data_IF_145116165882
#
_entry.id   IF_145116165882
#
_cell.length_a   1.000
_cell.length_b   1.000
_cell.length_c   1.000
_cell.angle_alpha   90.00
_cell.angle_beta   90.00
_cell.angle_gamma   90.00
#
_symmetry.space_group_name_H-M   'P 1'
#
loop_
_entity.id
_entity.type
_entity.pdbx_description
1 polymer ?
#
# COMPACT_ATOMS: atom_id res chain seq x y z
N UNK A 1 -11.03 10.00 -5.04
CA UNK A 1 -10.64 8.85 -4.81
C UNK A 1 -11.58 8.56 -3.11
N UNK A 2 -12.17 7.81 -3.04
CA UNK A 2 -12.75 7.60 -1.66
C UNK A 2 -12.19 6.71 -0.72
N UNK A 3 -10.98 6.70 -0.54
CA UNK A 3 -10.21 5.40 0.22
C UNK A 3 -10.93 4.94 1.93
N UNK A 4 -11.76 6.13 2.29
CA UNK A 4 -12.32 5.83 3.44
C UNK A 4 -13.64 4.75 3.35
N UNK A 5 -14.24 5.43 2.52
CA UNK A 5 -15.68 4.65 1.66
C UNK A 5 -15.13 3.00 2.10
N UNK A 6 -14.26 2.77 0.79
CA UNK A 6 -13.25 1.34 0.28
C UNK A 6 -12.98 0.53 1.41
N UNK A 7 -12.73 1.09 2.90
CA UNK A 7 -12.33 0.30 4.02
C UNK A 7 -13.20 0.58 5.46
N UNK A 8 -14.14 1.13 4.94
CA UNK A 8 -15.31 1.73 6.17
C UNK A 8 -15.75 0.29 7.14
N UNK A 9 -15.45 -0.64 6.43
CA UNK A 9 -16.18 -2.15 7.46
C UNK A 9 -14.68 -2.83 7.34
N UNK A 10 -13.26 -2.40 6.74
CA UNK A 10 -12.42 -3.45 6.98
C UNK A 10 -12.34 -3.08 8.56
N UNK A 11 -11.24 -5.00 9.13
CA UNK A 11 -10.89 -4.62 10.02
C UNK A 11 -9.72 -5.25 10.04
N UNK A 12 -8.84 -5.82 9.19
CA UNK A 12 -7.32 -6.01 8.95
C UNK A 12 -7.12 -5.37 7.47
N UNK A 13 -6.48 -4.56 7.37
CA UNK A 13 -6.04 -3.47 6.54
C UNK A 13 -3.98 -3.65 6.41
N UNK A 14 -4.38 -4.08 4.54
CA UNK A 14 -2.67 -4.06 4.43
C UNK A 14 -2.28 -3.28 3.56
N UNK A 15 -1.41 -2.68 3.52
CA UNK A 15 -0.46 -1.84 2.43
C UNK A 15 0.97 -2.28 1.86
N UNK A 16 1.33 -2.72 0.73
CA UNK A 16 2.21 -3.31 0.09
C UNK A 16 2.83 -2.29 -1.36
N UNK A 17 3.86 -2.00 -1.45
CA UNK A 17 4.19 -1.72 -2.78
C UNK A 17 5.43 -2.33 -3.15
N UNK A 18 5.85 -1.70 -4.34
CA UNK A 18 7.27 -2.25 -5.21
C UNK A 18 8.28 -3.25 -4.72
N UNK A 19 9.29 -3.60 -5.20
CA UNK A 19 10.49 -4.47 -4.16
C UNK A 19 11.29 -3.48 -4.78
N UNK A 20 12.54 -3.53 -4.31
CA UNK A 20 13.26 -2.12 -3.60
C UNK A 20 12.69 -0.64 -3.98
N UNK A 21 12.09 -0.80 -3.28
CA UNK A 21 11.13 0.71 -2.80
C UNK A 21 12.01 1.87 -2.98
N UNK A 22 11.27 2.92 -3.60
CA UNK A 22 12.00 4.18 -4.17
C UNK A 22 11.25 5.20 -3.05
N UNK A 23 11.69 6.06 -3.29
CA UNK A 23 10.81 7.35 -2.56
C UNK A 23 9.49 7.72 -2.97
N UNK A 24 9.32 7.34 -4.20
CA UNK A 24 7.71 7.57 -4.16
C UNK A 24 6.61 6.14 -3.58
N UNK A 25 7.50 5.00 -4.01
CA UNK A 25 6.47 3.42 -3.17
C UNK A 25 6.89 4.18 -1.58
N UNK A 26 7.82 3.90 -0.79
CA UNK A 26 8.11 4.46 0.65
C UNK A 26 6.84 5.92 0.77
N UNK A 27 7.07 7.18 0.34
CA UNK A 27 6.23 7.67 0.60
C UNK A 27 4.45 7.99 0.35
N UNK A 28 3.71 7.31 -0.31
CA UNK A 28 2.93 6.61 -0.59
C UNK A 28 2.33 5.69 0.13
N UNK A 29 2.86 4.83 0.62
CA UNK A 29 2.78 3.66 1.48
C UNK A 29 2.64 4.36 2.82
N UNK A 30 3.47 5.15 2.99
CA UNK A 30 3.88 5.63 4.72
C UNK A 30 2.62 6.74 4.97
N UNK A 31 2.10 7.91 3.57
CA UNK A 31 1.20 8.36 3.71
C UNK A 31 -0.07 7.68 3.73
N UNK A 32 -0.48 6.73 3.26
CA UNK A 32 -1.63 6.52 3.52
C UNK A 32 -1.72 5.17 4.99
N UNK A 33 -0.67 4.87 5.07
CA UNK A 33 -0.50 4.23 6.35
C UNK A 33 -0.94 5.04 7.96
N UNK A 34 -0.04 6.40 7.51
CA UNK A 34 -0.74 7.26 8.63
C UNK A 34 -1.94 7.66 8.78
N UNK A 35 -1.87 8.34 7.46
CA UNK A 35 -3.83 8.71 7.58
C UNK A 35 -4.82 7.84 8.10
N UNK A 36 -4.56 6.36 7.72
CA UNK A 36 -5.68 5.48 8.07
C UNK A 36 -5.41 5.41 9.64
N UNK A 37 -4.30 4.99 10.22
CA UNK A 37 -4.04 5.09 11.42
C UNK A 37 -4.50 6.16 12.36
N UNK A 38 -4.93 7.43 11.84
CA UNK A 38 -4.96 8.35 12.04
C UNK A 38 -7.00 8.25 12.23
N UNK A 39 -7.21 7.49 11.14
CA UNK A 39 -8.96 7.59 10.50
C UNK A 39 -9.58 6.74 11.11
N UNK A 40 -9.01 5.50 11.47
CA UNK A 40 -8.94 4.22 12.05
C UNK A 40 -8.54 3.78 12.74
N UNK A 41 -8.53 4.09 13.62
CA UNK A 41 -7.61 3.66 15.34
C UNK A 41 -7.52 2.33 15.53
N UNK A 42 -8.80 1.78 15.12
CA UNK A 42 -9.47 0.57 15.43
C UNK A 42 -9.34 -0.31 14.41
N UNK A 43 -8.65 0.18 13.42
CA UNK A 43 -8.59 -1.27 12.62
C UNK A 43 -7.27 -1.72 12.70
N UNK A 44 -6.69 -3.07 12.81
CA UNK A 44 -5.29 -3.49 12.54
C UNK A 44 -4.96 -3.47 10.93
N UNK A 45 -3.40 -1.91 11.34
CA UNK A 45 -3.61 -1.57 10.01
C UNK A 45 -1.36 -2.06 9.77
N UNK A 46 -1.69 -3.00 8.56
CA UNK A 46 0.22 -3.63 8.69
C UNK A 46 0.66 -2.70 6.73
N UNK A 47 1.94 -2.73 7.14
CA UNK A 47 2.62 -1.99 6.02
C UNK A 47 4.02 -3.12 5.47
N UNK A 48 3.58 -3.62 4.40
CA UNK A 48 4.69 -4.64 4.20
C UNK A 48 5.85 -3.95 3.17
N UNK A 49 7.26 -3.78 3.26
CA UNK A 49 7.82 -3.21 2.05
C UNK A 49 8.96 -3.58 2.19
N UNK A 50 10.36 -4.30 1.48
CA UNK A 50 11.86 -4.69 1.70
C UNK A 50 11.61 -3.42 2.29
N UNK A 51 12.80 -3.65 3.14
CA UNK A 51 13.81 -2.99 3.93
C UNK A 51 14.41 -1.29 3.07
N UNK A 52 13.67 -0.36 4.20
CA UNK A 52 13.92 0.61 2.97
C UNK A 52 15.66 1.14 3.18
N UNK A 53 16.35 1.92 2.36
CA UNK A 53 17.26 2.49 2.34
C UNK A 53 17.66 3.70 3.65
N UNK A 54 18.65 3.45 3.86
CA UNK A 54 19.10 4.40 4.93
C UNK A 54 18.37 5.61 4.71
N UNK A 55 18.95 6.53 3.79
CA UNK A 55 18.39 8.09 3.12
C UNK A 55 16.61 8.03 3.53
N UNK A 56 15.70 7.08 3.49
CA UNK A 56 14.70 7.28 3.87
C UNK A 56 14.52 7.09 5.16
N UNK A 57 15.08 6.88 6.44
CA UNK A 57 14.78 6.83 7.86
C UNK A 57 14.31 7.83 8.36
N UNK A 58 14.08 9.30 7.55
CA UNK A 58 14.19 10.61 8.17
C UNK A 58 12.19 10.26 8.12
N UNK A 59 11.52 9.80 6.91
CA UNK A 59 10.30 9.69 6.84
C UNK A 59 9.47 9.16 7.99
N UNK A 60 8.54 9.83 8.51
CA UNK A 60 7.77 9.69 9.18
C UNK A 60 7.05 7.93 9.52
N UNK A 61 7.18 7.44 10.98
CA UNK A 61 7.02 6.11 10.69
C UNK A 61 7.51 5.19 10.01
N UNK A 62 8.67 4.94 9.64
CA UNK A 62 9.29 4.34 8.61
C UNK A 62 9.43 2.82 9.28
N UNK A 63 9.61 3.21 10.64
CA UNK A 63 10.00 2.05 11.32
C UNK A 63 8.66 0.71 11.64
N UNK A 64 7.60 1.54 11.50
CA UNK A 64 6.72 0.59 11.29
C UNK A 64 6.23 -0.57 10.37
N UNK A 65 7.41 -0.38 9.43
CA UNK A 65 7.38 -1.06 8.18
C UNK A 65 7.19 -2.95 8.54
N UNK A 66 6.86 -3.76 8.01
CA UNK A 66 7.43 -4.98 8.16
C UNK A 66 8.03 -5.96 6.67
N UNK A 67 9.56 -5.64 7.69
CA UNK A 67 10.14 -6.23 6.02
C UNK A 67 10.08 -8.01 5.98
N UNK A 68 9.77 -8.70 6.93
CA UNK A 68 10.18 -9.93 7.64
C UNK A 68 8.73 -11.03 6.70
N UNK A 69 7.78 -10.08 6.59
CA UNK A 69 7.00 -11.04 5.41
C UNK A 69 6.79 -12.20 6.29
N UNK A 70 6.48 -12.23 7.29
CA UNK A 70 5.82 -13.71 8.37
C UNK A 70 4.39 -14.11 7.66
N UNK A 71 3.70 -14.91 8.12
CA UNK A 71 2.79 -15.67 8.40
C UNK A 71 1.15 -14.70 8.89
N UNK A 72 0.49 -14.09 7.62
CA UNK A 72 -0.48 -13.18 8.41
C UNK A 72 -1.81 -14.33 7.79
N UNK A 73 -3.13 -13.41 8.74
CA UNK A 73 -4.32 -13.75 8.99
C UNK A 73 -4.91 -12.96 7.20
N UNK A 74 -6.13 -13.50 6.48
CA UNK A 74 -6.40 -12.72 5.63
C UNK A 74 -6.60 -11.62 5.74
N UNK A 75 -6.29 -10.56 4.90
CA UNK A 75 -6.63 -9.21 4.88
C UNK A 75 -8.23 -9.06 4.39
N UNK A 76 -9.07 -8.27 5.06
CA UNK A 76 -10.37 -7.45 4.49
C UNK A 76 -9.88 -6.64 3.41
N UNK A 77 -8.89 -5.66 3.14
CA UNK A 77 -8.28 -4.87 2.46
C UNK A 77 -6.96 -4.89 2.32
N UNK A 78 -6.73 -4.84 1.17
CA UNK A 78 -5.21 -4.93 0.94
C UNK A 78 -4.78 -3.76 -0.11
N UNK A 79 -4.23 -2.99 0.15
CA UNK A 79 -3.59 -1.97 -0.85
C UNK A 79 -2.04 -2.19 -1.35
N UNK A 80 -2.29 -2.04 -3.09
CA UNK A 80 -0.91 -2.00 -3.98
C UNK A 80 -0.78 -0.79 -5.01
N UNK A 81 0.27 -0.34 -3.94
CA UNK A 81 0.58 1.04 -4.38
C UNK A 81 1.94 1.20 -5.14
N UNK A 82 1.94 2.08 -6.19
CA UNK A 82 2.80 2.19 -7.11
C UNK A 82 3.51 1.31 -7.77
N UNK A 83 2.67 0.55 -8.20
CA UNK A 83 3.19 -0.62 -8.88
C UNK A 83 1.92 -1.73 -9.20
N UNK A 84 2.00 -2.46 -10.34
CA UNK A 84 0.98 -3.61 -10.17
C UNK A 84 1.58 -4.46 -9.06
N UNK A 85 0.67 -5.63 -9.34
CA UNK A 85 0.61 -6.65 -8.23
C UNK A 85 2.11 -7.87 -8.84
N UNK A 86 2.43 -7.89 -9.95
CA UNK A 86 3.49 -7.99 -10.38
C UNK A 86 5.03 -8.57 -9.76
N UNK A 87 5.28 -6.67 -8.67
CA UNK A 87 6.05 -6.15 -8.26
C UNK A 87 5.97 -6.26 -6.36
N UNK A 88 5.34 -6.85 -6.37
CA UNK A 88 4.74 -6.56 -4.89
C UNK A 88 5.67 -7.69 -4.02
N UNK A 89 6.39 -8.90 -4.99
CA UNK A 89 7.53 -9.46 -4.23
C UNK A 89 6.48 -10.25 -3.05
N UNK A 90 7.18 -10.42 -2.18
CA UNK A 90 6.34 -11.41 -1.28
C UNK A 90 5.38 -10.87 -0.55
N UNK A 91 4.91 -10.22 -0.59
CA UNK A 91 3.61 -9.29 -0.08
C UNK A 91 2.41 -9.70 -1.69
N UNK A 92 2.20 -10.02 -2.54
CA UNK A 92 1.41 -10.46 -3.33
C UNK A 92 0.79 -11.26 -2.87
N UNK A 93 1.12 -12.14 -1.86
CA UNK A 93 0.34 -13.28 -1.83
C UNK A 93 -0.34 -13.09 -0.41
N UNK A 94 -0.50 -11.86 0.08
CA UNK A 94 -1.37 -11.42 0.98
C UNK A 94 -2.42 -10.32 -0.06
N UNK A 95 -1.64 -9.76 -0.95
CA UNK A 95 -2.64 -9.01 -1.79
C UNK A 95 -4.14 -10.18 -2.33
N UNK A 96 -3.43 -10.91 -3.14
CA UNK A 96 -4.05 -11.89 -4.12
C UNK A 96 -4.74 -12.99 -3.35
N UNK A 97 -4.97 -12.88 -1.66
CA UNK A 97 -5.90 -13.82 -0.76
C UNK A 97 -7.14 -12.78 0.05
N UNK A 98 -6.49 -11.44 0.31
CA UNK A 98 -7.37 -10.25 0.66
C UNK A 98 -8.86 -10.26 0.32
N UNK A 99 -9.71 -10.18 0.49
CA UNK A 99 -11.25 -10.00 0.34
C UNK A 99 -11.39 -9.13 -0.62
N UNK A 100 -11.03 -7.92 -0.16
CA UNK A 100 -10.93 -6.79 -1.52
C UNK A 100 -9.49 -5.98 -1.97
N UNK A 101 -9.07 -5.97 -2.92
CA UNK A 101 -7.46 -5.55 -3.36
C UNK A 101 -8.35 -3.87 -4.67
N UNK A 102 -7.15 -3.35 -3.67
CA UNK A 102 -7.20 -1.62 -3.97
C UNK A 102 -6.11 -1.51 -4.98
N UNK A 103 -5.94 -0.84 -6.21
CA UNK A 103 -4.62 -0.71 -6.58
C UNK A 103 -4.75 0.97 -7.03
N UNK A 104 -3.53 1.80 -6.93
CA UNK A 104 -3.53 3.14 -6.48
C UNK A 104 -2.10 2.77 -7.50
N UNK A 105 -1.75 3.85 -8.46
CA UNK A 105 -0.89 3.82 -8.82
C UNK A 105 -0.94 5.30 -10.40
N UNK A 106 0.50 5.59 -11.14
CA UNK A 106 0.44 6.07 -11.98
C UNK A 106 1.19 6.02 -13.47
N UNK A 107 1.45 4.64 -13.32
CA UNK A 107 2.32 4.15 -14.38
C UNK A 107 1.15 3.52 -15.73
N UNK A 108 2.12 4.36 -16.70
CA UNK A 108 0.94 3.62 -17.80
C UNK A 108 0.95 3.10 -18.30
N UNK A 109 1.67 1.32 -18.04
CA UNK A 109 1.91 0.10 -18.01
C UNK A 109 0.74 -0.65 -17.67
N UNK A 110 0.46 -0.06 -16.24
CA UNK A 110 -0.32 -0.73 -15.30
C UNK A 110 -1.92 -0.27 -15.66
N UNK A 111 -2.47 -1.40 -16.24
CA UNK A 111 -4.30 -1.38 -16.59
C UNK A 111 -5.02 -1.77 -15.48
N UNK A 112 -4.40 -2.19 -14.01
CA UNK A 112 -5.33 -2.12 -13.11
C UNK A 112 -5.37 -3.53 -12.34
N UNK A 113 -4.58 -4.30 -11.12
CA UNK A 113 -4.61 -5.18 -10.93
C UNK A 113 -5.45 -5.65 -9.70
N UNK A 114 -6.60 -5.00 -9.55
CA UNK A 114 -7.30 -4.62 -7.55
C UNK A 114 -9.02 -4.53 -8.42
N UNK A 115 -9.59 -5.11 -7.76
CA UNK A 115 -10.87 -5.00 -7.43
C UNK A 115 -11.43 -3.65 -7.84
N UNK A 116 -10.86 -2.80 -7.19
CA UNK A 116 -10.97 -1.12 -7.34
C UNK A 116 -9.58 -0.54 -7.62
N UNK A 117 -9.49 0.49 -8.73
CA UNK A 117 -8.42 0.93 -9.24
C UNK A 117 -8.30 2.07 -9.24
N UNK A 118 -7.45 2.84 -8.96
CA UNK A 118 -7.24 4.50 -9.28
C UNK A 118 -5.42 4.58 -9.65
N UNK A 119 -5.77 4.04 -10.90
CA UNK A 119 -4.87 4.24 -11.85
C UNK A 119 -4.52 5.35 -12.60
N UNK A 120 -3.76 6.30 -12.39
CA UNK A 120 -3.94 7.75 -13.13
C UNK A 120 -2.76 8.67 -13.97
N UNK A 121 -2.29 7.91 -14.94
CA UNK A 121 -0.93 7.88 -15.85
C UNK A 121 -0.67 9.81 -15.91
N UNK A 122 -1.58 10.30 -15.83
CA UNK A 122 -1.62 12.09 -15.99
C UNK A 122 -0.71 12.47 -14.28
N UNK A 123 -1.03 11.67 -13.11
CA UNK A 123 -0.44 11.90 -11.84
C UNK A 123 1.01 11.83 -11.97
N UNK A 124 1.99 13.26 -11.64
CA UNK A 124 3.27 13.08 -11.59
C UNK A 124 4.11 11.81 -10.37
N UNK A 125 3.19 10.99 -9.58
CA UNK A 125 3.50 10.12 -8.80
C UNK A 125 2.52 9.50 -7.61
N UNK A 126 2.63 8.53 -7.44
CA UNK A 126 1.24 7.94 -6.95
C UNK A 126 1.58 8.66 -5.46
N UNK A 127 2.36 9.29 -5.06
CA UNK A 127 2.13 10.22 -3.82
C UNK A 127 1.10 11.16 -3.98
N UNK A 128 1.19 11.83 -4.90
CA UNK A 128 0.46 12.74 -5.52
C UNK A 128 -1.07 12.25 -4.90
N UNK A 129 -1.54 11.36 -5.86
CA UNK A 129 -2.58 10.47 -5.79
C UNK A 129 -3.32 10.45 -4.22
N UNK A 130 -1.94 10.21 -3.10
CA UNK A 130 -2.84 9.62 -1.90
C UNK A 130 -3.31 10.86 -1.35
N UNK A 131 -1.88 12.41 -1.41
CA UNK A 131 -2.62 13.31 -0.89
C UNK A 131 -3.68 13.87 -1.27
#
# INVERSE_FOLDING_TARGET
MKLLEECKQAKRIGISGHIRPDGDCIGSCMGLYLFLKKVRPDADIHIFLEKPADIFSCIRGVEEIDSDYGKQEKFDVFFCLDTASDRLGQAEEYFCTADKKINIDHHVSNSGCGDVNYVIPEASSTSELIY
#
